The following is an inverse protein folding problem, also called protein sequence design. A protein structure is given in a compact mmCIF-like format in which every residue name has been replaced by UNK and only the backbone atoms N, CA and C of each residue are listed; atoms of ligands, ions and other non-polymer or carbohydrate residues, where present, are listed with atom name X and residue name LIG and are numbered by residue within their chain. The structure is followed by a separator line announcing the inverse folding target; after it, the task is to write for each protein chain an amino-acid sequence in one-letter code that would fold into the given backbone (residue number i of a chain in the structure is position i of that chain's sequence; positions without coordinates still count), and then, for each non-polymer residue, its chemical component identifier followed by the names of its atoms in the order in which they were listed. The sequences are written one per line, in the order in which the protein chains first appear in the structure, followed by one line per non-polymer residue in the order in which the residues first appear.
data_IF_173234577608
#
_entry.id   IF_173234577608
#
_cell.length_a   1.000
_cell.length_b   1.000
_cell.length_c   1.000
_cell.angle_alpha   90.00
_cell.angle_beta   90.00
_cell.angle_gamma   90.00
#
_symmetry.space_group_name_H-M   'P 1'
#
loop_
_entity.id
_entity.type
_entity.pdbx_description
1 polymer ?
#
# COMPACT_ATOMS: atom_id res chain seq x y z
N UNK A 1 10.75 -20.12 -8.66
CA UNK A 1 10.83 -18.93 -7.65
C UNK A 1 10.63 -18.86 -6.52
N UNK A 2 11.57 -18.67 -5.66
CA UNK A 2 11.41 -18.60 -3.94
C UNK A 2 10.38 -17.10 -4.19
N UNK A 3 10.67 -16.23 -4.43
CA UNK A 3 9.71 -14.84 -4.32
C UNK A 3 8.83 -14.82 -4.98
N UNK A 4 8.04 -15.60 -5.97
CA UNK A 4 6.72 -15.78 -6.05
C UNK A 4 6.07 -16.29 -4.81
N UNK A 5 6.52 -17.30 -4.28
CA UNK A 5 6.15 -18.24 -2.95
C UNK A 5 6.32 -17.39 -1.65
N UNK A 6 7.45 -16.34 -1.61
CA UNK A 6 6.82 -15.00 -0.17
C UNK A 6 5.96 -13.86 -0.67
N UNK A 7 5.82 -13.78 -2.15
CA UNK A 7 5.13 -12.86 -2.73
C UNK A 7 3.95 -13.44 -2.22
N UNK A 8 3.28 -14.66 -2.28
CA UNK A 8 1.89 -15.15 -1.70
C UNK A 8 2.06 -15.10 -0.26
N UNK A 9 2.62 -15.41 0.53
CA UNK A 9 2.70 -15.28 1.93
C UNK A 9 2.31 -14.38 2.14
N UNK A 10 3.03 -13.10 2.25
CA UNK A 10 2.76 -11.80 2.69
C UNK A 10 1.54 -11.71 2.24
N UNK A 11 0.76 -11.95 1.05
CA UNK A 11 -0.60 -11.72 0.72
C UNK A 11 -1.74 -12.37 1.47
N UNK A 12 -1.16 -13.09 2.36
CA UNK A 12 -2.08 -14.58 3.30
C UNK A 12 -3.80 -12.97 3.57
N UNK A 13 -4.70 -13.54 3.30
CA UNK A 13 -6.39 -13.10 4.22
C UNK A 13 -6.12 -13.13 5.17
N UNK A 14 -5.14 -14.35 6.31
CA UNK A 14 -5.39 -14.23 7.60
C UNK A 14 -4.48 -14.16 8.19
N UNK A 15 -4.23 -12.96 8.78
CA UNK A 15 -2.70 -11.81 9.63
C UNK A 15 -1.67 -12.69 10.24
N UNK A 16 -2.30 -13.57 11.28
CA UNK A 16 -1.54 -14.81 11.32
C UNK A 16 -0.40 -15.61 10.93
N UNK A 17 -1.02 -15.80 9.33
CA UNK A 17 -0.55 -16.94 8.56
C UNK A 17 0.95 -16.05 7.81
N UNK A 18 0.65 -14.89 7.86
CA UNK A 18 1.89 -14.01 7.08
C UNK A 18 3.20 -14.02 8.16
N UNK A 19 4.08 -14.16 6.96
CA UNK A 19 5.48 -14.08 7.65
C UNK A 19 5.64 -12.84 8.20
N UNK A 20 6.51 -13.11 9.24
CA UNK A 20 7.59 -11.85 10.34
C UNK A 20 8.39 -11.30 9.48
N UNK A 21 8.77 -9.88 9.71
CA UNK A 21 10.24 -9.77 9.40
C UNK A 21 11.51 -10.47 9.21
N UNK A 22 11.63 -10.66 10.35
CA UNK A 22 12.83 -11.90 10.32
C UNK A 22 12.68 -12.88 9.54
N UNK A 23 12.20 -13.72 9.42
CA UNK A 23 11.87 -14.91 7.88
C UNK A 23 11.62 -14.42 6.69
N UNK A 24 11.32 -12.94 6.40
CA UNK A 24 11.20 -12.07 5.32
C UNK A 24 12.29 -11.86 4.62
N UNK A 25 13.17 -11.33 5.66
CA UNK A 25 15.21 -11.31 5.75
C UNK A 25 15.73 -12.27 5.68
N UNK A 26 15.52 -13.27 6.39
CA UNK A 26 16.49 -14.63 6.42
C UNK A 26 16.19 -15.27 4.37
N UNK A 27 15.09 -15.73 3.75
CA UNK A 27 14.58 -15.68 2.81
C UNK A 27 15.47 -14.95 1.79
N UNK A 28 15.11 -13.71 1.91
CA UNK A 28 15.96 -12.58 0.78
C UNK A 28 17.11 -12.93 0.86
N UNK A 29 17.86 -12.87 2.04
CA UNK A 29 19.55 -13.61 1.79
C UNK A 29 19.83 -14.49 1.94
N UNK A 30 19.29 -15.74 1.51
CA UNK A 30 19.10 -17.14 1.34
C UNK A 30 19.37 -16.65 -0.49
N UNK A 31 18.50 -16.11 -0.82
CA UNK A 31 18.40 -16.09 -2.39
C UNK A 31 19.29 -15.51 -3.17
N UNK A 32 20.26 -15.04 -2.25
CA UNK A 32 21.50 -14.01 -2.97
C UNK A 32 21.51 -13.08 -3.60
N UNK A 33 22.09 -11.77 -3.74
CA UNK A 33 21.93 -10.64 -3.76
C UNK A 33 21.69 -10.40 -5.29
N UNK A 34 22.66 -11.28 -6.02
CA UNK A 34 22.50 -11.39 -7.87
C UNK A 34 21.24 -11.75 -7.94
N UNK A 35 20.66 -12.64 -7.75
CA UNK A 35 19.27 -13.16 -7.98
C UNK A 35 17.98 -12.26 -7.74
N UNK A 36 18.23 -11.93 -6.66
CA UNK A 36 17.03 -11.49 -5.98
C UNK A 36 17.32 -9.55 -6.67
N UNK A 37 18.15 -8.81 -7.00
CA UNK A 37 17.98 -7.72 -7.80
C UNK A 37 17.58 -8.30 -9.41
N UNK A 38 17.80 -9.59 -10.04
CA UNK A 38 17.72 -10.11 -11.62
C UNK A 38 15.83 -9.72 -11.22
N UNK A 39 15.31 -10.60 -10.19
CA UNK A 39 14.02 -10.72 -10.08
C UNK A 39 13.12 -9.48 -9.78
N UNK A 40 13.68 -8.59 -9.19
CA UNK A 40 13.14 -7.36 -8.68
C UNK A 40 13.24 -6.32 -10.31
N UNK A 41 14.07 -6.53 -10.81
CA UNK A 41 14.56 -5.49 -12.47
C UNK A 41 13.35 -5.91 -13.18
N UNK A 42 13.19 -7.86 -13.15
CA UNK A 42 11.72 -8.46 -13.95
C UNK A 42 10.80 -8.01 -13.21
N UNK A 43 9.99 -7.99 -12.00
CA UNK A 43 9.41 -7.33 -11.47
C UNK A 43 8.58 -5.63 -11.87
N UNK A 44 9.85 -5.28 -11.81
CA UNK A 44 9.42 -3.76 -12.06
C UNK A 44 9.30 -3.59 -13.50
N UNK A 45 9.72 -4.09 -14.29
CA UNK A 45 9.76 -3.75 -15.69
C UNK A 45 8.02 -4.15 -16.22
N UNK A 46 7.36 -5.41 -15.21
CA UNK A 46 6.09 -5.64 -15.66
C UNK A 46 5.20 -4.77 -15.01
N UNK A 47 5.97 -3.87 -13.99
CA UNK A 47 4.98 -2.85 -13.62
C UNK A 47 5.18 -1.46 -14.50
N UNK A 48 6.41 -0.71 -14.67
CA UNK A 48 6.29 0.28 -15.24
C UNK A 48 5.99 0.12 -16.99
N UNK A 49 6.01 -1.35 -17.46
CA UNK A 49 5.53 -1.18 -18.96
C UNK A 49 4.05 -0.86 -18.81
N UNK A 50 3.12 -0.83 -17.87
CA UNK A 50 2.15 -0.58 -18.03
C UNK A 50 1.38 0.59 -17.26
N UNK A 51 2.47 1.19 -16.49
CA UNK A 51 1.79 2.07 -15.36
C UNK A 51 1.24 3.52 -16.55
N UNK A 52 0.93 4.13 -16.70
CA UNK A 52 0.87 5.14 -17.16
C UNK A 52 0.48 6.52 -15.71
N UNK A 53 0.78 7.24 -15.17
CA UNK A 53 0.96 7.77 -14.43
C UNK A 53 -0.62 8.44 -14.76
N UNK A 54 -1.34 7.80 -13.65
CA UNK A 54 -2.89 8.68 -13.71
C UNK A 54 -3.11 9.79 -13.30
N UNK A 55 -3.46 10.85 -14.12
CA UNK A 55 -2.97 12.22 -14.01
C UNK A 55 -4.42 12.77 -13.05
N UNK A 56 -5.34 11.96 -12.96
CA UNK A 56 -6.98 12.09 -12.26
C UNK A 56 -6.54 12.20 -11.02
N UNK A 57 -5.19 11.02 -10.78
CA UNK A 57 -4.95 11.31 -9.00
C UNK A 57 -3.91 12.72 -8.17
N UNK A 58 -3.17 13.41 -9.88
CA UNK A 58 -3.07 14.39 -9.07
C UNK A 58 -4.21 15.95 -9.34
N UNK A 59 -5.16 15.60 -9.19
CA UNK A 59 -6.35 16.24 -9.48
C UNK A 59 -7.19 15.96 -7.88
N UNK A 60 -6.54 16.13 -6.64
CA UNK A 60 -6.71 15.93 -5.41
C UNK A 60 -8.27 17.11 -5.32
N UNK A 61 -9.67 16.35 -5.33
CA UNK A 61 -10.68 17.06 -5.36
C UNK A 61 -10.99 17.37 -3.64
N UNK A 62 -11.00 18.63 -3.11
CA UNK A 62 -11.24 19.28 -2.06
C UNK A 62 -11.68 17.75 -0.63
N UNK A 63 -13.01 17.64 -1.34
CA UNK A 63 -13.26 16.22 -0.76
C UNK A 63 -12.57 14.88 -0.20
N UNK A 64 -12.13 15.10 -1.03
CA UNK A 64 -11.02 13.79 -1.39
C UNK A 64 -9.76 13.35 0.06
N UNK A 65 -9.62 15.09 0.55
CA UNK A 65 -8.75 15.32 1.74
C UNK A 65 -9.11 14.63 3.27
N UNK A 66 -11.06 14.68 2.86
CA UNK A 66 -11.47 14.33 3.94
C UNK A 66 -12.16 12.85 4.37
N UNK A 67 -12.35 12.45 2.89
CA UNK A 67 -12.10 10.99 3.27
C UNK A 67 -11.08 10.01 3.42
N UNK A 68 -9.94 10.28 2.74
CA UNK A 68 -8.98 9.66 3.39
C UNK A 68 -7.89 9.80 5.03
N UNK A 69 -8.68 10.92 5.45
CA UNK A 69 -8.58 10.77 7.44
C UNK A 69 -9.89 10.25 8.35
N UNK A 70 -10.66 9.69 7.38
CA UNK A 70 -11.98 9.27 8.04
C UNK A 70 -11.70 7.87 7.93
N UNK A 71 -10.61 7.03 7.64
CA UNK A 71 -10.77 5.61 7.08
C UNK A 71 -9.52 5.10 8.29
N UNK A 72 -8.98 5.96 9.07
CA UNK A 72 -8.16 4.93 9.93
C UNK A 72 -8.54 5.09 11.62
N UNK A 73 -9.00 4.16 12.13
CA UNK A 73 -9.51 3.82 13.50
C UNK A 73 -9.31 4.57 14.17
N UNK A 74 -8.44 5.35 14.17
CA UNK A 74 -7.59 6.15 15.33
C UNK A 74 -8.52 7.46 15.27
N UNK A 75 -9.09 7.87 14.25
CA UNK A 75 -9.90 9.16 13.69
C UNK A 75 -11.19 8.94 13.61
N UNK A 76 -11.69 7.82 14.66
CA UNK A 76 -13.00 7.97 14.67
C UNK A 76 -14.18 8.39 15.46
N UNK A 77 -13.46 9.67 16.74
CA UNK A 77 -13.62 10.55 17.31
C UNK A 77 -13.67 11.60 16.76
N UNK A 78 -13.16 12.50 15.46
CA UNK A 78 -12.84 13.31 14.89
C UNK A 78 -14.08 13.84 13.67
N UNK A 79 -14.91 13.17 13.70
CA UNK A 79 -16.12 13.13 12.45
C UNK A 79 -16.81 14.89 13.09
N UNK A 80 -16.43 15.75 12.79
CA UNK A 80 -17.33 17.40 12.64
C UNK A 80 -18.26 17.39 12.02
N UNK A 81 -19.14 17.61 12.47
CA UNK A 81 -20.20 17.73 11.08
C UNK A 81 -20.11 19.59 11.42
N UNK A 82 -20.00 19.53 9.88
CA UNK A 82 -19.72 20.94 9.03
C UNK A 82 -20.83 21.48 8.97
N UNK A 83 -22.26 21.15 9.12
CA UNK A 83 -23.81 21.44 8.90
C UNK A 83 -24.04 22.58 9.75
N UNK A 84 -22.98 23.26 10.53
CA UNK A 84 -23.75 24.25 11.43
C UNK A 84 -23.14 25.55 11.51
N UNK A 85 -22.31 25.67 10.23
CA UNK A 85 -21.90 26.71 10.20
C UNK A 85 -22.45 28.12 8.96
N UNK A 86 -23.50 27.78 8.74
CA UNK A 86 -23.89 28.94 7.55
C UNK A 86 -25.42 29.62 7.97
N UNK A 87 -25.53 29.87 9.29
CA UNK A 87 -26.73 30.40 9.88
C UNK A 87 -26.02 31.09 11.09
N UNK A 88 -25.41 32.19 10.38
CA UNK A 88 -26.02 33.67 11.21
C UNK A 88 -25.60 35.10 10.35
N UNK A 89 -26.28 35.62 10.05
CA UNK A 89 -26.26 37.03 9.01
C UNK A 89 -26.44 38.38 10.04
#
# INVERSE_FOLDING_TARGET
MRLKHIHLQCWDLNPDNRPNVELISSVLADMGMKILEDEIKKAEKYLFKEYKENKQLTTTHPQAIYTSRLLNPYTEGLAIDFTELDDEK
#
